data_IF_125097606166
#
_entry.id   IF_125097606166
#
_cell.length_a   1.000
_cell.length_b   1.000
_cell.length_c   1.000
_cell.angle_alpha   90.00
_cell.angle_beta   90.00
_cell.angle_gamma   90.00
#
_symmetry.space_group_name_H-M   'P 1'
#
loop_
_entity.id
_entity.type
_entity.pdbx_description
1 polymer ?
#
# COMPACT_ATOMS: atom_id res chain seq x y z
N UNK A 1 31.02 5.97 -23.51
CA UNK A 1 29.93 5.27 -24.45
C UNK A 1 29.14 4.68 -23.23
N UNK A 2 28.32 4.82 -22.48
CA UNK A 2 27.99 3.94 -21.73
C UNK A 2 26.73 3.18 -21.96
N UNK A 3 26.74 1.47 -21.72
CA UNK A 3 25.34 0.87 -22.09
C UNK A 3 24.27 0.92 -21.41
N UNK A 4 23.20 0.79 -21.60
CA UNK A 4 21.92 1.11 -20.73
C UNK A 4 21.74 -0.39 -19.89
N UNK A 5 21.83 -0.97 -19.08
CA UNK A 5 21.74 -2.08 -18.30
C UNK A 5 20.13 -2.54 -18.18
N UNK A 6 20.00 -2.96 -19.00
CA UNK A 6 18.39 -3.93 -19.52
C UNK A 6 17.83 -4.89 -17.97
N UNK A 7 17.42 -3.82 -16.98
CA UNK A 7 16.70 -4.72 -16.04
C UNK A 7 15.48 -5.04 -16.64
N UNK A 8 16.13 -6.15 -17.96
CA UNK A 8 13.98 -6.74 -17.75
C UNK A 8 14.15 -7.63 -16.73
N UNK A 9 13.40 -7.39 -15.61
CA UNK A 9 12.78 -8.12 -14.38
C UNK A 9 11.91 -9.19 -15.51
N UNK A 10 12.53 -10.84 -16.09
CA UNK A 10 11.87 -11.63 -16.17
C UNK A 10 10.42 -12.33 -15.62
N UNK A 11 9.59 -11.51 -15.85
CA UNK A 11 8.00 -11.79 -15.38
C UNK A 11 8.11 -13.41 -15.71
N UNK A 12 7.78 -14.12 -14.22
CA UNK A 12 7.81 -15.87 -13.91
C UNK A 12 6.64 -15.63 -14.68
N UNK A 13 6.70 -16.49 -15.81
CA UNK A 13 4.86 -17.12 -16.01
C UNK A 13 4.56 -18.12 -15.16
N UNK A 14 3.52 -17.43 -13.76
CA UNK A 14 2.79 -18.46 -12.99
C UNK A 14 1.61 -19.00 -13.73
N UNK A 15 1.83 -20.41 -13.63
CA UNK A 15 0.26 -20.79 -14.03
C UNK A 15 -1.04 -20.68 -12.84
N UNK A 16 -1.94 -20.46 -13.67
CA UNK A 16 -2.92 -19.79 -13.07
C UNK A 16 -3.69 -20.99 -11.39
N UNK A 17 -3.66 -21.99 -12.01
CA UNK A 17 -3.80 -23.11 -10.68
C UNK A 17 -2.14 -22.36 -9.55
N UNK A 18 -1.71 -23.11 -9.64
CA UNK A 18 -0.31 -22.76 -8.44
C UNK A 18 -0.94 -20.42 -8.17
N UNK A 19 -1.03 -19.98 -8.93
CA UNK A 19 -1.41 -18.54 -8.50
C UNK A 19 -2.73 -19.17 -7.54
N UNK A 20 -3.43 -19.57 -7.81
CA UNK A 20 -5.21 -19.49 -6.93
C UNK A 20 -4.80 -20.93 -5.81
N UNK A 21 -4.13 -21.42 -5.95
CA UNK A 21 -3.22 -22.45 -4.77
C UNK A 21 -2.44 -21.84 -3.79
N UNK A 22 -1.69 -21.01 -4.30
CA UNK A 22 -0.87 -19.74 -3.19
C UNK A 22 -1.73 -18.45 -2.73
N UNK A 23 -2.71 -18.25 -3.36
CA UNK A 23 -3.68 -17.54 -2.82
C UNK A 23 -4.75 -18.05 -1.58
N UNK A 24 -5.06 -19.33 -1.95
CA UNK A 24 -6.22 -20.01 -0.87
C UNK A 24 -5.32 -19.89 0.35
N UNK A 25 -3.70 -20.90 -0.17
CA UNK A 25 -2.90 -21.01 1.19
C UNK A 25 -2.26 -19.95 1.46
N UNK A 26 -2.43 -18.88 1.24
CA UNK A 26 -1.99 -17.27 1.80
C UNK A 26 -3.42 -16.67 2.93
N UNK A 27 -4.63 -17.17 2.48
CA UNK A 27 -5.65 -16.51 3.29
C UNK A 27 -5.66 -17.57 4.16
N UNK A 28 -5.57 -18.72 4.56
CA UNK A 28 -5.59 -19.75 5.27
C UNK A 28 -4.52 -19.32 6.55
N UNK A 29 -3.62 -18.74 6.08
CA UNK A 29 -2.12 -18.33 6.54
C UNK A 29 -2.47 -17.48 7.39
N UNK A 30 -2.93 -15.87 6.63
CA UNK A 30 -3.56 -15.13 7.26
C UNK A 30 -4.58 -15.07 8.32
N UNK A 31 -5.15 -16.17 7.75
CA UNK A 31 -6.13 -16.15 9.50
C UNK A 31 -5.72 -16.63 10.57
N UNK A 32 -4.63 -17.74 10.29
CA UNK A 32 -4.22 -18.57 11.80
C UNK A 32 -3.22 -17.65 12.35
N UNK A 33 -2.75 -16.93 11.08
CA UNK A 33 -1.07 -16.53 11.93
C UNK A 33 -1.17 -14.90 12.16
N UNK A 34 -2.42 -14.40 11.66
CA UNK A 34 -1.94 -12.60 12.01
C UNK A 34 -2.48 -12.90 13.73
N UNK A 35 -3.72 -13.27 14.22
CA UNK A 35 -3.92 -13.19 15.71
C UNK A 35 -2.85 -13.07 16.31
N UNK A 36 -2.05 -14.66 16.34
CA UNK A 36 -0.90 -14.64 16.84
C UNK A 36 -0.11 -13.73 16.51
N UNK A 37 0.66 -13.28 15.89
CA UNK A 37 1.49 -12.08 15.08
C UNK A 37 1.03 -10.72 15.78
N UNK A 38 -0.02 -10.65 15.58
CA UNK A 38 -0.86 -9.25 16.12
C UNK A 38 -0.79 -9.12 17.67
N UNK A 39 -1.04 -10.33 18.10
CA UNK A 39 -0.42 -9.84 20.15
C UNK A 39 0.83 -10.50 20.33
N UNK A 40 1.28 -10.80 19.84
CA UNK A 40 2.48 -11.08 20.18
C UNK A 40 3.45 -9.81 20.12
N UNK A 41 2.89 -9.35 18.98
CA UNK A 41 3.86 -7.75 18.55
C UNK A 41 3.26 -6.72 18.61
N UNK A 42 1.75 -6.47 19.41
CA UNK A 42 1.21 -5.32 20.21
C UNK A 42 2.04 -5.57 21.88
N UNK A 43 2.18 -6.94 22.40
CA UNK A 43 2.59 -6.71 23.51
C UNK A 43 3.83 -6.71 23.67
N UNK A 44 4.76 -7.12 22.61
CA UNK A 44 6.15 -6.69 22.41
C UNK A 44 6.62 -5.47 22.45
N UNK A 45 5.93 -4.92 21.65
CA UNK A 45 5.86 -3.25 21.24
C UNK A 45 5.54 -2.46 22.55
N UNK A 46 4.58 -2.84 22.85
CA UNK A 46 4.43 -2.15 24.33
C UNK A 46 5.12 -2.21 26.04
N UNK A 47 5.54 -3.14 25.41
CA UNK A 47 6.69 -3.33 26.83
C UNK A 47 8.21 -3.43 26.46
N UNK A 48 8.34 -2.85 25.38
CA UNK A 48 9.46 -2.49 24.93
C UNK A 48 9.76 -1.27 23.86
N UNK A 49 8.60 -0.82 23.84
CA UNK A 49 8.94 1.22 23.42
C UNK A 49 8.55 1.59 24.05
N UNK A 50 9.71 2.90 24.13
CA UNK A 50 9.04 4.07 24.66
C UNK A 50 7.64 5.39 24.47
N UNK A 51 7.17 6.33 24.27
CA UNK A 51 6.27 7.05 23.98
C UNK A 51 5.96 6.75 22.42
N UNK A 52 7.08 6.46 21.66
CA UNK A 52 6.41 6.07 19.86
C UNK A 52 6.28 4.61 19.55
N UNK A 53 6.18 4.11 20.33
CA UNK A 53 6.57 2.48 19.98
C UNK A 53 5.54 1.33 18.99
N UNK A 54 3.99 1.94 20.02
CA UNK A 54 2.62 1.34 19.47
C UNK A 54 2.17 1.86 18.13
N UNK A 55 2.43 3.70 18.47
CA UNK A 55 1.93 4.80 17.35
C UNK A 55 2.85 3.90 16.05
N UNK A 56 4.33 3.58 15.73
CA UNK A 56 4.87 3.18 14.80
C UNK A 56 4.29 1.62 14.37
N UNK A 57 3.79 0.86 15.26
CA UNK A 57 3.46 -0.54 15.42
C UNK A 57 2.12 -0.40 14.09
N UNK A 58 1.15 0.45 14.52
CA UNK A 58 -0.44 0.44 14.48
C UNK A 58 0.11 1.14 12.48
N UNK A 59 0.94 1.93 12.68
CA UNK A 59 1.11 2.62 11.41
C UNK A 59 1.60 1.73 10.55
N UNK A 60 2.57 0.64 10.74
CA UNK A 60 3.16 -0.23 9.64
C UNK A 60 2.31 -1.28 9.37
N UNK A 61 1.09 -1.53 10.55
CA UNK A 61 0.17 -2.35 10.08
C UNK A 61 -0.51 -1.66 9.37
N UNK A 62 -1.11 -0.40 9.27
CA UNK A 62 -2.11 0.47 8.44
C UNK A 62 -1.20 1.15 7.23
N UNK A 63 -0.06 0.75 6.52
CA UNK A 63 0.49 0.70 5.65
C UNK A 63 0.76 -0.30 4.48
N UNK A 64 0.24 -1.15 5.78
CA UNK A 64 0.48 -2.87 4.92
C UNK A 64 -0.74 -2.82 4.25
N UNK A 65 -1.62 -2.30 5.34
CA UNK A 65 -3.27 -2.80 4.67
C UNK A 65 -3.86 -2.46 3.72
N UNK A 66 -3.04 -0.82 3.36
CA UNK A 66 -3.05 0.15 2.62
C UNK A 66 -2.63 0.07 1.08
N UNK A 67 -1.70 -1.02 1.02
CA UNK A 67 -0.96 -1.31 0.25
C UNK A 67 -1.52 -2.89 -0.22
N UNK A 68 -2.03 -4.02 0.29
CA UNK A 68 -3.05 -5.11 0.08
C UNK A 68 -4.09 -4.34 -0.68
N UNK A 69 -4.64 -3.32 0.18
CA UNK A 69 -5.86 -2.54 -0.63
C UNK A 69 -5.70 -1.67 -2.00
N UNK A 70 -4.66 -1.21 -2.59
CA UNK A 70 -4.16 -0.94 -4.02
C UNK A 70 -3.99 -1.93 -4.70
N UNK A 71 -3.21 -3.47 -4.32
CA UNK A 71 -3.69 -4.41 -4.75
C UNK A 71 -4.87 -5.12 -5.32
N UNK A 72 -5.44 -5.09 -4.17
CA UNK A 72 -6.84 -6.34 -4.48
C UNK A 72 -8.08 -5.48 -5.41
N UNK A 73 -7.85 -3.82 -5.17
CA UNK A 73 -9.02 -2.46 -5.05
C UNK A 73 -8.46 -2.23 -7.04
N UNK A 74 -7.51 -2.37 -7.07
CA UNK A 74 -7.01 -1.59 -8.38
C UNK A 74 -7.41 -1.40 -9.90
N UNK A 75 -8.91 -2.43 -9.80
CA UNK A 75 -9.41 -2.12 -10.83
C UNK A 75 -10.24 -0.99 -11.37
N UNK A 76 -11.05 -1.24 -9.94
CA UNK A 76 -12.29 -0.69 -9.21
C UNK A 76 -11.72 0.96 -9.37
N UNK A 77 -10.26 1.11 -8.46
CA UNK A 77 -10.33 2.45 -8.07
C UNK A 77 -9.48 2.83 -9.29
N UNK A 78 -8.73 2.27 -10.08
CA UNK A 78 -8.29 2.76 -11.89
C UNK A 78 -9.32 3.60 -12.64
N UNK A 79 -10.89 2.35 -12.55
CA UNK A 79 -11.79 2.85 -13.09
C UNK A 79 -12.59 4.49 -12.11
N UNK A 80 -12.70 4.16 -11.19
CA UNK A 80 -13.57 5.48 -10.72
C UNK A 80 -12.78 7.06 -10.03
N UNK A 81 -11.59 6.20 -9.77
CA UNK A 81 -10.79 7.45 -8.63
C UNK A 81 -10.07 8.25 -9.89
N UNK A 82 -9.41 7.78 -10.73
CA UNK A 82 -8.35 8.44 -11.79
C UNK A 82 -8.83 8.73 -13.42
N UNK A 83 -8.54 9.31 -13.69
CA UNK A 83 -8.54 9.57 -15.10
C UNK A 83 -8.03 8.49 -16.16
N UNK A 84 -8.11 8.12 -17.82
CA UNK A 84 -7.90 7.57 -18.15
C UNK A 84 -6.23 7.33 -18.20
N UNK A 85 -5.69 8.61 -17.90
CA UNK A 85 -4.23 9.22 -18.19
C UNK A 85 -3.73 8.97 -17.03
N UNK A 86 -4.17 8.74 -15.60
CA UNK A 86 -3.36 8.83 -14.65
C UNK A 86 -2.91 7.71 -14.03
N UNK A 87 -1.70 8.18 -13.37
CA UNK A 87 -1.15 7.11 -12.44
C UNK A 87 -1.74 6.16 -12.01
N UNK A 88 -1.38 4.84 -12.14
CA UNK A 88 -2.29 3.21 -11.85
C UNK A 88 -1.98 2.76 -10.24
N UNK A 89 -3.28 2.39 -10.05
CA UNK A 89 -3.53 1.75 -8.45
C UNK A 89 -3.03 0.35 -9.11
N UNK A 90 -2.58 -0.41 -7.99
CA UNK A 90 -2.11 -1.42 -8.29
C UNK A 90 -0.14 -2.16 -8.11
N UNK A 91 0.06 -1.41 -7.93
CA UNK A 91 1.71 -1.79 -6.84
C UNK A 91 1.77 -1.97 -6.01
N UNK A 92 1.96 -3.55 -5.68
CA UNK A 92 2.22 -3.89 -3.85
C UNK A 92 3.28 -2.88 -3.14
N UNK A 93 3.93 -2.25 -3.43
CA UNK A 93 4.83 -1.66 -2.63
C UNK A 93 4.36 -0.03 -2.52
N UNK A 94 2.97 -0.37 -2.98
CA UNK A 94 2.86 1.45 -3.09
C UNK A 94 1.23 1.61 -2.34
N UNK A 95 1.00 2.20 -1.31
CA UNK A 95 -0.47 2.88 -0.65
C UNK A 95 -1.10 3.73 -1.53
N UNK A 96 -2.46 3.01 -1.67
CA UNK A 96 -3.65 4.25 -1.79
C UNK A 96 -3.43 5.43 -1.90
N UNK A 97 -3.24 6.03 -0.67
CA UNK A 97 -3.04 7.29 -0.20
C UNK A 97 -1.65 7.90 -1.19
N UNK A 98 -0.48 7.66 -1.28
CA UNK A 98 0.80 7.81 -2.13
C UNK A 98 0.05 7.69 -3.55
N UNK A 99 -0.76 7.05 -4.27
CA UNK A 99 -1.16 6.58 -5.92
C UNK A 99 -2.21 8.29 -6.14
N UNK A 100 -3.28 8.31 -5.01
CA UNK A 100 -3.93 9.68 -4.91
C UNK A 100 -2.83 10.73 -4.93
N UNK A 101 -1.93 10.79 -4.13
CA UNK A 101 -1.44 11.77 -3.97
C UNK A 101 -0.84 12.56 -5.44
N UNK A 102 -0.13 11.39 -5.95
CA UNK A 102 0.96 11.78 -7.38
C UNK A 102 -0.35 12.10 -8.27
N UNK A 103 -1.91 11.23 -8.41
CA UNK A 103 -2.88 11.73 -9.47
C UNK A 103 -3.26 13.25 -8.96
N UNK A 104 -3.06 13.82 -7.79
CA UNK A 104 -3.54 14.95 -7.24
C UNK A 104 -2.63 15.76 -7.84
N UNK A 105 -1.37 16.10 -7.56
CA UNK A 105 -0.36 16.47 -8.27
C UNK A 105 -0.01 16.85 -9.70
N UNK A 106 -0.60 15.38 -10.22
CA UNK A 106 -0.65 15.39 -12.02
C UNK A 106 -2.46 16.11 -12.57
N UNK A 107 -3.06 16.44 -11.58
CA UNK A 107 -4.39 17.14 -11.43
C UNK A 107 -5.26 15.75 -12.30
N UNK A 108 -4.73 14.50 -12.65
CA UNK A 108 -5.70 13.24 -13.45
C UNK A 108 -6.35 12.60 -12.40
N UNK A 109 -6.89 13.01 -10.86
CA UNK A 109 -8.11 12.43 -10.60
C UNK A 109 -9.00 12.93 -10.85
N UNK A 110 -10.22 11.84 -10.50
CA UNK A 110 -11.68 11.54 -10.68
C UNK A 110 -12.43 12.54 -10.07
N UNK A 111 -13.72 12.85 -10.04
CA UNK A 111 -14.78 13.76 -9.76
C UNK A 111 -14.49 13.20 -7.70
N UNK A 112 -14.76 12.04 -8.33
CA UNK A 112 -15.06 10.61 -7.15
C UNK A 112 -13.58 10.47 -6.29
N UNK A 113 -12.50 10.90 -6.92
CA UNK A 113 -10.80 11.26 -6.24
C UNK A 113 -10.75 11.93 -5.70
N UNK A 114 -11.18 12.95 -6.07
CA UNK A 114 -11.01 14.14 -5.33
C UNK A 114 -11.65 14.61 -4.14
N UNK A 115 -13.23 13.62 -3.49
CA UNK A 115 -13.86 13.85 -2.84
C UNK A 115 -13.08 12.86 -1.65
N UNK A 116 -12.42 11.83 -2.30
CA UNK A 116 -11.55 10.82 -1.41
C UNK A 116 -10.44 11.30 -0.47
N UNK A 117 -9.49 12.10 -2.08
CA UNK A 117 -8.48 13.23 -1.20
C UNK A 117 -8.95 14.42 -0.13
N UNK A 118 -9.75 15.03 -0.42
CA UNK A 118 -10.43 15.74 0.25
C UNK A 118 -11.15 15.13 2.19
N UNK A 119 -11.01 14.45 2.08
CA UNK A 119 -11.65 13.39 3.22
C UNK A 119 -10.47 13.55 3.52
N UNK A 120 -9.42 12.61 2.89
CA UNK A 120 -8.24 12.30 3.91
C UNK A 120 -7.58 12.95 4.54
N UNK A 121 -7.87 14.00 3.27
CA UNK A 121 -6.79 15.59 4.23
C UNK A 121 -7.18 16.47 5.15
N UNK A 122 -9.11 16.27 5.80
CA UNK A 122 -9.78 16.51 6.77
C UNK A 122 -9.55 15.66 8.03
N UNK A 123 -9.00 14.30 7.49
CA UNK A 123 -8.71 13.23 9.22
C UNK A 123 -7.45 14.20 9.31
N UNK A 124 -6.29 13.81 8.02
CA UNK A 124 -5.05 14.59 8.84
C UNK A 124 -4.29 15.70 7.66
N UNK A 125 -4.33 17.26 7.66
CA UNK A 125 -3.78 18.10 6.98
C UNK A 125 -2.75 17.80 5.61
N UNK A 126 -2.86 17.90 4.53
CA UNK A 126 -2.13 17.29 3.49
C UNK A 126 -1.79 15.24 3.14
N UNK A 127 -2.15 14.43 3.96
CA UNK A 127 -2.11 13.27 4.25
C UNK A 127 -1.59 12.52 2.90
N UNK A 128 -2.49 13.16 1.56
CA UNK A 128 -1.84 12.10 0.32
C UNK A 128 -1.01 12.61 -0.27
N UNK A 129 -0.34 13.72 0.03
CA UNK A 129 0.84 14.61 -0.27
C UNK A 129 2.23 13.99 0.47
N UNK A 130 1.92 13.83 2.02
CA UNK A 130 2.72 13.45 2.30
C UNK A 130 2.90 12.08 2.34
N UNK A 131 2.21 11.37 2.02
CA UNK A 131 2.26 10.18 1.10
C UNK A 131 3.04 9.37 0.24
N UNK A 132 3.29 10.19 -0.77
CA UNK A 132 4.21 10.22 -1.83
C UNK A 132 5.44 9.73 -1.40
N UNK A 133 6.05 10.02 -0.30
CA UNK A 133 7.39 9.92 -0.42
C UNK A 133 7.80 8.86 1.27
N UNK A 134 6.28 8.43 1.49
CA UNK A 134 6.59 7.20 2.38
C UNK A 134 7.10 5.82 1.91
N UNK A 135 8.55 6.02 1.32
CA UNK A 135 9.54 4.75 1.43
C UNK A 135 9.64 4.61 2.60
N UNK A 136 9.53 3.89 3.67
CA UNK A 136 9.24 3.24 4.79
C UNK A 136 10.83 3.53 4.62
N UNK A 137 11.66 4.04 5.41
CA UNK A 137 13.08 4.02 5.88
C UNK A 137 12.86 3.19 7.35
N UNK A 138 12.84 1.78 7.26
CA UNK A 138 13.34 1.32 8.38
C UNK A 138 14.36 1.62 9.17
N UNK A 139 14.02 2.89 10.26
CA UNK A 139 15.42 3.19 10.76
C UNK A 139 15.72 1.72 11.93
N UNK A 140 17.08 1.38 11.49
CA UNK A 140 17.90 0.20 11.75
C UNK A 140 17.68 0.69 13.38
#
# INVERSE_FOLDING_TARGET
MNTPSNNQQTQRKVNIFVGLLLFLISIILFIITIPIGFVYGFFYRLFTGFLKGLGGYFLEIAVSIDQLGNVIMQHILNLLWIKKEGYKFGNRDETISSVLGKNKVQNTLSGFGKLIVSILDAIDPNHVFDSIDYFVESKN
#
